data_IF_495497814605
#
_entry.id   IF_495497814605
#
_cell.length_a   1.000
_cell.length_b   1.000
_cell.length_c   1.000
_cell.angle_alpha   90.00
_cell.angle_beta   90.00
_cell.angle_gamma   90.00
#
_symmetry.space_group_name_H-M   'P 1'
#
loop_
_entity.id
_entity.type
_entity.pdbx_description
1 polymer ?
#
# COMPACT_ATOMS: atom_id res chain seq x y z
N UNK A 1 24.63 -26.95 8.38
CA UNK A 1 23.63 -27.28 8.37
C UNK A 1 23.45 -27.72 7.24
N UNK A 2 23.49 -29.18 6.80
CA UNK A 2 23.17 -29.92 5.41
C UNK A 2 22.15 -30.03 4.52
N UNK A 3 21.84 -29.00 3.32
CA UNK A 3 20.31 -28.79 3.15
C UNK A 3 20.22 -29.68 1.64
N UNK A 4 19.36 -31.24 1.57
CA UNK A 4 19.04 -31.90 0.89
C UNK A 4 17.92 -31.02 -0.25
N UNK A 5 17.95 -31.17 -0.90
CA UNK A 5 17.10 -30.65 -2.78
C UNK A 5 16.81 -31.52 -3.55
N UNK A 6 15.74 -32.35 -3.44
CA UNK A 6 15.29 -33.42 -4.78
C UNK A 6 13.85 -32.77 -5.47
N UNK A 7 14.39 -32.86 -6.80
CA UNK A 7 13.37 -31.98 -7.98
C UNK A 7 13.48 -33.04 -9.01
N UNK A 8 12.28 -33.47 -9.79
CA UNK A 8 12.27 -33.86 -11.02
C UNK A 8 12.30 -32.47 -11.97
N UNK A 9 12.74 -32.59 -13.52
CA UNK A 9 12.68 -31.97 -14.62
C UNK A 9 11.98 -31.02 -14.77
N UNK A 10 10.46 -31.97 -14.83
CA UNK A 10 9.82 -31.31 -15.80
C UNK A 10 8.43 -30.56 -14.68
N UNK A 11 8.50 -30.86 -13.23
CA UNK A 11 7.50 -30.32 -11.76
C UNK A 11 9.01 -29.82 -11.03
N UNK A 12 9.74 -29.42 -11.29
CA UNK A 12 10.92 -28.41 -10.51
C UNK A 12 10.20 -27.33 -9.70
N UNK A 13 8.97 -26.59 -10.51
CA UNK A 13 8.42 -25.61 -9.75
C UNK A 13 7.47 -26.01 -8.79
N UNK A 14 6.40 -27.06 -8.75
CA UNK A 14 5.69 -27.18 -8.15
C UNK A 14 6.12 -28.50 -7.14
N UNK A 15 7.01 -29.19 -7.81
CA UNK A 15 6.93 -30.36 -6.73
C UNK A 15 8.40 -30.58 -6.88
N UNK A 16 9.37 -30.65 -5.61
CA UNK A 16 10.47 -30.48 -4.84
C UNK A 16 10.30 -31.15 -3.69
N UNK A 17 11.13 -31.53 -2.87
CA UNK A 17 11.20 -31.91 -1.82
C UNK A 17 12.32 -31.34 -1.27
N UNK A 18 12.22 -30.33 0.05
CA UNK A 18 13.80 -29.84 0.97
C UNK A 18 13.74 -30.24 2.72
N UNK A 19 14.80 -30.89 2.66
CA UNK A 19 14.98 -31.12 4.08
C UNK A 19 16.18 -30.67 4.36
N UNK A 20 16.77 -31.00 6.00
CA UNK A 20 17.82 -30.14 6.69
C UNK A 20 17.93 -29.24 7.49
N UNK A 21 16.43 -28.20 6.88
CA UNK A 21 15.80 -26.74 7.52
C UNK A 21 14.60 -26.73 7.38
N UNK A 22 14.48 -26.06 8.73
CA UNK A 22 12.83 -25.77 9.34
C UNK A 22 12.67 -24.26 7.68
N UNK A 23 13.48 -23.39 7.95
CA UNK A 23 12.85 -22.57 7.01
C UNK A 23 13.21 -22.43 5.66
N UNK A 24 13.94 -23.64 5.35
CA UNK A 24 13.85 -24.20 3.46
C UNK A 24 12.35 -24.78 3.17
N UNK A 25 12.10 -25.65 4.65
CA UNK A 25 10.29 -26.43 4.26
C UNK A 25 9.71 -24.92 4.31
N UNK A 26 9.70 -23.94 4.91
CA UNK A 26 8.76 -22.70 5.41
C UNK A 26 8.65 -22.03 4.38
N UNK A 27 9.71 -21.61 3.52
CA UNK A 27 9.70 -20.98 1.86
C UNK A 27 9.47 -21.90 1.00
N UNK A 28 9.97 -22.69 1.23
CA UNK A 28 9.11 -24.11 0.01
C UNK A 28 7.44 -23.30 -0.17
N UNK A 29 6.75 -23.61 1.27
CA UNK A 29 5.19 -23.70 1.26
C UNK A 29 4.84 -22.17 0.89
N UNK A 30 5.60 -21.09 1.34
CA UNK A 30 5.07 -19.62 0.62
C UNK A 30 5.46 -19.79 -0.34
N UNK A 31 6.61 -20.26 -1.25
CA UNK A 31 6.44 -20.20 -2.45
C UNK A 31 5.53 -21.04 -3.01
N UNK A 32 4.83 -21.76 -2.90
CA UNK A 32 3.84 -22.78 -3.45
C UNK A 32 2.77 -22.50 -3.06
N UNK A 33 2.19 -21.73 -1.99
CA UNK A 33 0.98 -20.87 -1.87
C UNK A 33 0.95 -19.25 -2.85
N UNK A 34 2.65 -18.58 -2.90
CA UNK A 34 2.45 -17.71 -3.59
C UNK A 34 2.27 -17.88 -5.70
N UNK A 35 2.88 -18.72 -6.14
CA UNK A 35 2.31 -19.93 -7.16
C UNK A 35 0.48 -20.23 -7.36
N UNK A 36 0.32 -20.69 -5.65
CA UNK A 36 -1.38 -20.89 -6.40
C UNK A 36 -1.72 -19.56 -6.61
N UNK A 37 -1.54 -18.91 -5.81
CA UNK A 37 -2.41 -17.44 -5.62
C UNK A 37 -2.37 -16.84 -6.90
N UNK A 38 -0.88 -16.56 -7.61
CA UNK A 38 -0.40 -16.13 -8.73
C UNK A 38 -1.18 -16.36 -10.18
N UNK A 39 -1.19 -17.86 -10.19
CA UNK A 39 -2.06 -18.79 -11.16
C UNK A 39 -3.81 -18.30 -11.19
N UNK A 40 -4.20 -18.52 -9.98
CA UNK A 40 -5.27 -17.99 -9.73
C UNK A 40 -5.44 -16.80 -10.23
N UNK A 41 -5.10 -15.35 -9.98
CA UNK A 41 -5.51 -13.95 -10.49
C UNK A 41 -5.03 -14.09 -11.35
N UNK A 42 -4.25 -14.39 -12.28
CA UNK A 42 -3.35 -14.84 -13.83
C UNK A 42 -4.98 -15.16 -14.59
N UNK A 43 -5.32 -16.13 -13.71
CA UNK A 43 -6.63 -16.98 -14.63
C UNK A 43 -7.91 -16.30 -14.35
N UNK A 44 -8.31 -15.48 -13.63
CA UNK A 44 -9.14 -14.61 -13.41
C UNK A 44 -9.36 -12.81 -14.56
N UNK A 45 -8.04 -12.76 -14.47
CA UNK A 45 -7.54 -11.43 -15.22
C UNK A 45 -8.04 -11.95 -16.50
N UNK A 46 -7.45 -13.27 -17.06
CA UNK A 46 -8.18 -13.72 -18.71
C UNK A 46 -10.06 -13.92 -18.56
N UNK A 47 -10.08 -14.24 -17.07
CA UNK A 47 -11.40 -14.64 -17.51
C UNK A 47 -12.10 -12.80 -17.50
N UNK A 48 -11.96 -12.18 -17.12
CA UNK A 48 -12.12 -10.58 -17.15
C UNK A 48 -12.08 -9.95 -18.34
N UNK A 49 -10.75 -10.24 -19.25
CA UNK A 49 -10.60 -9.62 -20.33
C UNK A 49 -11.57 -10.54 -21.21
N UNK A 50 -12.02 -11.22 -20.79
CA UNK A 50 -12.47 -11.75 -22.05
C UNK A 50 -13.66 -11.95 -21.87
N UNK A 51 -14.47 -11.27 -20.94
CA UNK A 51 -16.05 -10.58 -20.88
C UNK A 51 -16.40 -11.87 -19.81
N UNK A 52 -16.12 -12.94 -19.55
CA UNK A 52 -16.62 -14.30 -18.76
C UNK A 52 -16.91 -13.75 -17.70
N UNK A 53 -16.24 -12.87 -17.18
CA UNK A 53 -16.16 -12.66 -15.60
C UNK A 53 -16.65 -10.52 -15.41
N UNK A 54 -17.68 -10.56 -14.80
CA UNK A 54 -18.08 -9.41 -14.43
C UNK A 54 -17.40 -8.86 -13.29
N UNK A 55 -16.72 -7.66 -13.38
CA UNK A 55 -15.78 -6.58 -12.42
C UNK A 55 -16.14 -6.93 -11.24
N UNK A 56 -16.97 -6.76 -10.39
CA UNK A 56 -17.33 -6.92 -9.20
C UNK A 56 -17.04 -8.19 -8.76
N UNK A 57 -17.08 -9.02 -9.81
CA UNK A 57 -16.84 -10.69 -9.30
C UNK A 57 -15.49 -10.62 -9.07
N UNK A 58 -14.51 -9.95 -10.62
CA UNK A 58 -13.23 -10.53 -10.38
C UNK A 58 -12.79 -9.77 -9.23
N UNK A 59 -13.32 -8.89 -9.00
CA UNK A 59 -11.94 -8.02 -8.02
C UNK A 59 -12.18 -8.55 -6.45
N UNK A 60 -13.53 -9.19 -6.31
CA UNK A 60 -13.68 -9.91 -4.64
C UNK A 60 -13.08 -11.77 -5.14
N UNK A 61 -12.69 -11.80 -6.17
CA UNK A 61 -12.06 -13.38 -6.13
C UNK A 61 -10.69 -13.01 -6.37
N UNK A 62 -9.96 -11.45 -6.79
CA UNK A 62 -8.83 -11.57 -6.54
C UNK A 62 -8.30 -11.60 -4.93
N UNK A 63 -8.95 -11.01 -4.27
CA UNK A 63 -8.42 -10.56 -3.01
C UNK A 63 -8.73 -11.94 -2.13
N UNK A 64 -10.11 -12.12 -2.48
CA UNK A 64 -10.01 -13.79 -1.89
C UNK A 64 -8.58 -14.95 -2.00
N UNK A 65 -7.80 -14.89 -3.79
CA UNK A 65 -6.60 -15.34 -4.06
C UNK A 65 -5.70 -14.76 -3.04
N UNK A 66 -5.69 -13.35 -3.08
CA UNK A 66 -4.46 -12.85 -2.41
C UNK A 66 -4.78 -12.98 -0.68
N UNK A 67 -6.16 -13.20 -0.29
CA UNK A 67 -5.79 -13.29 0.95
C UNK A 67 -5.64 -15.05 1.47
N UNK A 68 -5.79 -16.13 0.23
CA UNK A 68 -5.55 -17.04 0.40
C UNK A 68 -3.81 -17.87 0.94
N UNK A 69 -3.30 -16.23 0.14
CA UNK A 69 -1.78 -16.36 0.36
C UNK A 69 -1.08 -15.81 1.69
N UNK A 70 -2.21 -14.74 2.19
CA UNK A 70 -1.81 -14.15 2.94
C UNK A 70 -1.71 -15.07 4.25
N UNK A 71 -3.31 -16.15 4.22
CA UNK A 71 -3.13 -16.95 5.61
C UNK A 71 -1.90 -17.90 5.45
N UNK A 72 -1.03 -18.40 4.70
CA UNK A 72 -0.21 -18.87 4.79
C UNK A 72 0.70 -18.37 5.13
N UNK A 73 1.18 -17.46 4.49
CA UNK A 73 2.29 -16.54 4.99
C UNK A 73 2.27 -15.94 6.69
N UNK A 74 0.71 -15.63 7.12
CA UNK A 74 0.78 -15.44 8.76
C UNK A 74 1.29 -16.77 9.32
N UNK A 75 1.11 -17.54 9.35
CA UNK A 75 1.27 -18.53 9.57
C UNK A 75 2.57 -18.61 10.36
N UNK A 76 3.42 -18.05 9.14
CA UNK A 76 5.05 -18.09 9.84
C UNK A 76 5.41 -17.10 10.13
N UNK A 77 4.75 -15.74 9.56
CA UNK A 77 5.24 -14.52 10.13
C UNK A 77 5.05 -14.31 11.45
N UNK A 78 3.31 -14.96 12.38
CA UNK A 78 3.55 -15.25 13.61
C UNK A 78 4.05 -16.02 14.35
N UNK A 79 4.52 -17.20 13.46
CA UNK A 79 5.06 -18.35 14.32
C UNK A 79 6.19 -17.95 15.15
N UNK A 80 7.46 -17.37 13.85
CA UNK A 80 8.88 -17.28 14.11
C UNK A 80 9.21 -16.20 13.41
N UNK A 81 8.66 -14.71 13.74
CA UNK A 81 9.02 -13.65 12.68
C UNK A 81 10.36 -13.22 12.47
N UNK A 82 11.31 -13.72 13.68
CA UNK A 82 12.45 -13.27 13.51
C UNK A 82 13.15 -14.24 12.64
N UNK A 83 12.83 -15.30 11.61
CA UNK A 83 13.23 -16.20 10.56
C UNK A 83 13.49 -15.75 9.29
N UNK A 84 14.49 -16.44 8.38
CA UNK A 84 14.33 -16.28 7.15
C UNK A 84 13.27 -16.11 6.05
N UNK A 85 12.58 -17.12 6.18
CA UNK A 85 10.67 -17.73 6.15
C UNK A 85 10.08 -16.40 6.30
N UNK A 86 9.85 -15.70 7.34
CA UNK A 86 8.71 -14.77 7.84
C UNK A 86 9.15 -13.44 6.99
N UNK A 87 10.74 -13.14 7.09
CA UNK A 87 10.89 -11.86 5.92
C UNK A 87 10.90 -12.07 4.81
N UNK A 88 10.80 -13.64 4.22
CA UNK A 88 10.65 -13.97 2.76
C UNK A 88 8.93 -13.70 2.44
N UNK A 89 8.14 -14.13 3.35
CA UNK A 89 7.04 -14.17 3.07
C UNK A 89 6.28 -12.89 2.80
N UNK A 90 6.46 -11.74 3.61
CA UNK A 90 6.15 -10.07 3.39
C UNK A 90 7.09 -9.56 2.29
N UNK A 91 7.47 -10.05 1.67
CA UNK A 91 7.68 -9.84 -0.06
C UNK A 91 7.85 -10.16 -1.26
N UNK A 92 6.66 -11.20 -0.90
CA UNK A 92 6.16 -12.14 -1.88
C UNK A 92 5.15 -10.70 -2.76
N UNK A 93 5.29 -11.02 -4.22
CA UNK A 93 4.80 -10.21 -5.15
C UNK A 93 4.10 -10.92 -6.38
N UNK A 94 2.96 -9.87 -6.71
CA UNK A 94 2.10 -10.39 -7.82
C UNK A 94 2.63 -9.18 -8.91
N UNK A 95 3.28 -9.37 -9.82
CA UNK A 95 3.19 -8.43 -10.83
C UNK A 95 3.44 -7.05 -10.59
N UNK A 96 4.72 -7.58 -9.53
CA UNK A 96 5.21 -6.36 -9.10
C UNK A 96 4.64 -5.27 -7.61
N UNK A 97 3.54 -5.76 -7.65
CA UNK A 97 2.53 -5.50 -6.38
C UNK A 97 3.29 -7.01 -5.26
N UNK A 98 2.97 -5.62 -3.93
CA UNK A 98 3.25 -6.66 -2.43
C UNK A 98 1.94 -7.76 -2.35
N UNK A 99 1.65 -9.18 -1.66
CA UNK A 99 0.57 -9.52 -1.16
C UNK A 99 0.35 -8.67 0.13
N UNK A 100 1.23 -8.13 1.08
CA UNK A 100 1.26 -7.55 2.00
C UNK A 100 1.36 -5.92 1.50
N UNK A 101 0.11 -5.25 1.93
CA UNK A 101 0.35 -3.90 1.45
C UNK A 101 0.43 -2.88 2.76
N UNK A 102 1.72 -2.57 2.64
CA UNK A 102 2.32 -1.61 3.89
C UNK A 102 1.57 -0.84 4.82
N UNK A 103 0.41 0.24 3.86
CA UNK A 103 -0.50 1.05 4.01
C UNK A 103 -1.73 0.17 4.60
N UNK A 104 -2.16 -0.82 4.80
CA UNK A 104 -3.11 -1.64 4.68
C UNK A 104 -3.29 -1.75 6.42
N UNK A 105 -4.00 -1.18 7.56
CA UNK A 105 -3.62 -1.46 8.67
C UNK A 105 -3.84 -2.92 9.03
N UNK A 106 -3.98 -3.99 8.71
CA UNK A 106 -4.13 -5.21 9.47
C UNK A 106 -2.71 -5.97 8.59
N UNK A 107 -2.20 -5.79 7.33
CA UNK A 107 -1.21 -5.99 6.75
C UNK A 107 0.19 -5.21 7.30
N UNK A 108 0.18 -4.20 7.82
CA UNK A 108 0.95 -3.71 8.59
C UNK A 108 1.86 -4.48 10.12
N UNK A 109 0.68 -4.90 10.54
CA UNK A 109 0.94 -5.81 11.56
C UNK A 109 1.70 -6.32 11.63
N UNK A 110 1.84 -7.60 9.94
CA UNK A 110 2.96 -8.40 9.96
C UNK A 110 4.50 -7.50 9.67
N UNK A 111 4.41 -6.59 9.43
CA UNK A 111 5.46 -5.98 9.10
C UNK A 111 6.56 -5.77 10.56
N UNK A 112 5.24 -5.09 11.48
CA UNK A 112 5.59 -4.70 12.70
C UNK A 112 6.13 -6.06 13.76
N UNK A 113 5.37 -6.76 13.29
CA UNK A 113 6.20 -7.90 13.79
C UNK A 113 6.92 -8.95 13.73
N UNK A 114 7.69 -8.61 12.02
CA UNK A 114 8.91 -8.82 11.62
C UNK A 114 9.92 -7.84 11.84
N UNK A 115 9.63 -6.55 12.02
CA UNK A 115 10.40 -5.27 12.05
C UNK A 115 10.98 -5.45 13.50
N UNK A 116 9.74 -5.78 14.79
CA UNK A 116 10.64 -5.69 15.79
C UNK A 116 11.73 -6.88 16.57
N UNK A 117 11.04 -7.91 15.70
CA UNK A 117 12.08 -9.43 15.90
C UNK A 117 13.25 -9.24 15.44
N UNK A 118 13.78 -8.91 13.84
CA UNK A 118 14.42 -8.45 13.84
C UNK A 118 15.37 -7.48 14.46
N UNK A 119 14.98 -6.67 15.01
CA UNK A 119 15.67 -5.56 15.44
C UNK A 119 16.17 -6.05 17.00
N UNK A 120 15.65 -7.07 17.58
CA UNK A 120 16.05 -7.42 18.64
C UNK A 120 16.68 -8.46 18.12
N UNK A 121 16.69 -9.50 17.16
CA UNK A 121 17.84 -10.56 17.60
C UNK A 121 18.88 -10.48 16.40
N UNK A 122 18.90 -9.21 15.51
CA UNK A 122 19.71 -8.82 14.24
C UNK A 122 20.11 -7.38 14.36
N UNK A 123 20.48 -6.68 15.03
CA UNK A 123 19.82 -5.34 15.31
C UNK A 123 21.11 -4.20 14.06
N UNK A 124 21.97 -4.85 14.38
CA UNK A 124 23.22 -4.39 13.22
C UNK A 124 22.74 -4.94 11.49
N UNK A 125 21.72 -5.76 11.43
CA UNK A 125 21.30 -6.19 10.35
C UNK A 125 20.45 -5.07 8.96
N UNK A 126 21.22 -4.81 7.96
CA UNK A 126 20.53 -4.03 7.04
C UNK A 126 19.49 -4.73 6.88
N UNK A 127 18.58 -5.38 6.44
CA UNK A 127 17.42 -5.89 7.13
C UNK A 127 16.81 -5.57 8.28
N UNK A 128 16.77 -5.92 8.98
CA UNK A 128 16.39 -4.88 10.28
C UNK A 128 16.46 -3.78 10.25
N UNK A 129 17.12 -2.96 10.05
CA UNK A 129 17.40 -1.28 9.64
C UNK A 129 15.95 -1.21 8.58
N UNK A 130 16.14 -2.03 7.14
CA UNK A 130 15.38 -1.76 6.42
C UNK A 130 13.85 -1.96 6.97
N UNK A 131 13.32 -3.23 7.55
CA UNK A 131 11.88 -3.40 7.96
C UNK A 131 12.09 -2.39 8.95
N UNK A 132 12.30 -1.51 9.90
CA UNK A 132 12.09 -0.75 11.10
C UNK A 132 12.02 0.57 10.36
N UNK A 133 12.33 0.76 9.42
CA UNK A 133 12.18 2.23 8.28
C UNK A 133 11.03 1.80 7.58
N UNK A 134 10.35 0.64 7.09
CA UNK A 134 9.12 0.48 6.47
C UNK A 134 8.02 0.37 7.23
N UNK A 135 8.24 -0.37 8.83
CA UNK A 135 7.20 0.19 9.57
C UNK A 135 7.31 0.95 10.20
N UNK A 136 7.97 2.11 10.24
CA UNK A 136 7.91 3.38 10.52
C UNK A 136 7.15 4.36 10.02
N UNK A 137 7.11 4.01 8.32
CA UNK A 137 6.60 4.47 7.38
C UNK A 137 5.31 4.39 7.51
N UNK A 138 4.98 3.32 7.53
CA UNK A 138 3.56 2.94 7.17
C UNK A 138 2.80 3.37 8.76
N UNK A 139 3.54 3.34 9.85
CA UNK A 139 2.65 3.70 11.37
C UNK A 139 2.23 5.64 10.78
N UNK A 140 3.22 5.73 9.97
CA UNK A 140 3.23 7.33 9.49
C UNK A 140 1.92 7.56 8.56
N UNK A 141 1.99 6.82 7.87
CA UNK A 141 0.59 7.14 6.65
C UNK A 141 -0.81 6.38 7.66
N UNK A 142 -0.63 5.19 7.89
CA UNK A 142 -2.09 4.75 8.90
C UNK A 142 -1.90 5.56 9.94
N UNK A 143 -1.82 6.62 10.47
CA UNK A 143 -1.86 7.40 11.51
C UNK A 143 -2.55 8.90 10.75
N UNK A 144 -1.99 9.01 9.78
CA UNK A 144 -2.95 10.41 8.75
C UNK A 144 -3.91 9.17 8.14
N UNK A 145 -4.15 8.61 7.79
CA UNK A 145 -5.01 8.42 6.84
C UNK A 145 -6.49 8.13 7.81
N UNK A 146 -6.66 8.47 9.45
CA UNK A 146 -7.31 8.62 10.34
C UNK A 146 -8.08 9.76 10.36
N UNK A 147 -9.85 9.76 10.19
CA UNK A 147 -10.48 10.93 10.15
C UNK A 147 -10.33 11.59 11.54
N UNK A 148 -9.63 12.56 10.74
CA UNK A 148 -9.93 13.79 11.97
C UNK A 148 -10.69 14.45 12.85
N UNK A 149 -10.89 13.45 13.94
CA UNK A 149 -12.26 13.36 15.00
C UNK A 149 -12.66 15.54 15.25
N UNK A 150 -13.44 15.80 14.39
CA UNK A 150 -13.09 17.64 13.93
C UNK A 150 -13.78 18.17 15.82
N UNK A 151 -14.68 16.86 16.25
CA UNK A 151 -14.73 17.48 17.77
C UNK A 151 -14.12 17.57 18.86
N UNK A 152 -12.51 16.59 18.54
CA UNK A 152 -11.93 16.99 19.30
C UNK A 152 -10.42 18.23 18.98
N UNK A 153 -10.55 18.45 17.65
CA UNK A 153 -9.52 19.86 17.72
C UNK A 153 -10.23 21.16 18.52
N UNK A 154 -9.60 21.15 19.62
CA UNK A 154 -9.81 22.64 20.10
C UNK A 154 -9.41 23.50 19.27
N UNK A 155 -10.23 24.31 19.07
CA UNK A 155 -10.15 25.66 18.07
C UNK A 155 -9.03 26.43 18.52
N UNK A 156 -7.89 25.80 18.43
CA UNK A 156 -6.95 26.73 18.37
C UNK A 156 -6.64 27.37 17.19
N UNK A 157 -6.83 28.60 17.34
CA UNK A 157 -5.85 29.90 16.51
C UNK A 157 -5.13 28.68 15.65
N UNK A 158 -4.98 28.31 14.40
CA UNK A 158 -3.83 27.73 13.84
C UNK A 158 -3.69 28.96 12.65
N UNK A 159 -2.89 29.03 13.48
CA UNK A 159 -1.93 30.12 12.70
C UNK A 159 -1.50 29.48 11.06
N UNK A 160 -2.83 30.06 10.24
CA UNK A 160 -2.40 29.03 8.59
C UNK A 160 -1.29 29.73 7.89
N UNK A 161 -0.20 28.13 7.67
CA UNK A 161 0.59 28.79 7.15
C UNK A 161 0.28 29.35 5.81
N UNK A 162 0.29 31.02 5.63
CA UNK A 162 -0.64 31.00 4.59
C UNK A 162 0.20 31.33 2.89
N UNK A 163 -0.24 30.89 2.32
CA UNK A 163 1.15 29.78 0.91
C UNK A 163 0.23 31.21 0.36
N UNK A 164 1.57 32.21 -0.40
CA UNK A 164 0.72 33.07 -0.76
C UNK A 164 1.98 32.68 -2.63
N UNK A 165 1.04 33.08 -3.53
CA UNK A 165 2.17 32.64 -5.08
C UNK A 165 0.91 33.23 -5.98
N UNK A 166 1.99 33.88 -7.25
CA UNK A 166 1.18 34.14 -8.24
C UNK A 166 0.51 33.15 -9.11
N UNK A 167 -0.74 33.91 -9.02
CA UNK A 167 -2.23 33.40 -9.97
C UNK A 167 -1.57 33.68 -11.75
N UNK A 168 -2.84 33.00 -12.59
CA UNK A 168 -2.08 32.76 -14.49
C UNK A 168 -2.05 34.42 -14.55
N UNK A 169 -2.59 35.51 -13.95
CA UNK A 169 -2.22 36.70 -14.58
C UNK A 169 -0.90 37.38 -13.81
N UNK A 170 -0.27 36.69 -13.06
CA UNK A 170 0.87 37.18 -12.32
C UNK A 170 0.47 37.78 -10.68
N UNK A 171 -0.67 37.71 -10.52
CA UNK A 171 -0.93 38.51 -9.49
C UNK A 171 -0.76 37.68 -8.27
N UNK A 172 -0.15 38.09 -6.96
CA UNK A 172 -0.22 37.14 -5.80
C UNK A 172 -1.31 37.04 -5.16
N UNK A 173 -1.85 35.61 -5.20
CA UNK A 173 -2.87 35.49 -4.45
C UNK A 173 -2.51 34.53 -3.17
N UNK A 174 -3.41 34.85 -2.10
CA UNK A 174 -3.01 34.39 -0.63
C UNK A 174 -4.00 33.34 -0.02
N UNK A 175 -3.63 32.05 0.03
CA UNK A 175 -4.49 31.34 0.96
C UNK A 175 -5.77 31.80 2.07
N UNK A 176 -4.85 32.81 2.90
CA UNK A 176 -6.01 33.44 3.45
C UNK A 176 -7.30 34.31 3.19
N UNK A 177 -6.59 34.83 2.06
CA UNK A 177 -7.66 35.88 1.39
C UNK A 177 -8.90 34.90 0.63
N UNK A 178 -8.69 33.76 0.28
CA UNK A 178 -9.98 32.70 -0.45
C UNK A 178 -10.34 32.23 0.40
N UNK A 179 -9.95 31.70 1.56
CA UNK A 179 -10.16 30.55 2.71
C UNK A 179 -11.42 31.25 3.62
N UNK A 180 -11.29 32.89 3.65
CA UNK A 180 -12.15 33.19 5.02
C UNK A 180 -13.77 33.18 4.36
N UNK A 181 -14.03 32.25 5.89
CA UNK A 181 -15.58 31.62 5.75
C UNK A 181 -15.71 30.61 4.65
N UNK A 182 -14.70 29.89 4.40
CA UNK A 182 -15.26 29.37 2.91
C UNK A 182 -14.59 27.87 3.40
N UNK A 183 -15.17 26.89 2.87
CA UNK A 183 -14.25 25.56 2.73
C UNK A 183 -13.03 25.47 1.48
N UNK A 184 -11.81 25.26 1.96
CA UNK A 184 -10.92 25.18 0.54
C UNK A 184 -10.33 23.82 0.53
N UNK A 185 -10.72 23.54 -0.76
CA UNK A 185 -9.85 22.50 -1.38
C UNK A 185 -8.19 23.04 -1.73
N UNK A 186 -7.36 22.53 -1.00
CA UNK A 186 -6.08 22.78 -1.68
C UNK A 186 -5.50 21.83 -2.67
N UNK A 187 -5.05 21.53 -4.10
CA UNK A 187 -4.79 20.75 -4.75
C UNK A 187 -3.23 21.11 -4.66
N UNK A 188 -1.93 19.92 -5.20
CA UNK A 188 -0.96 20.18 -5.80
C UNK A 188 -0.94 19.28 -7.19
N UNK A 189 -0.80 19.82 -8.37
CA UNK A 189 -0.65 19.25 -9.04
C UNK A 189 0.62 19.58 -10.20
N UNK A 190 1.05 18.16 -10.96
CA UNK A 190 1.92 18.34 -12.16
C UNK A 190 1.10 18.91 -13.35
N UNK A 191 1.10 19.88 -13.88
CA UNK A 191 0.06 20.42 -14.98
C UNK A 191 0.31 19.24 -15.57
N UNK A 192 1.36 19.50 -16.72
CA UNK A 192 1.91 18.32 -17.42
C UNK A 192 1.41 17.05 -17.35
N UNK A 193 0.99 16.68 -15.84
CA UNK A 193 1.04 14.85 -16.05
C UNK A 193 -0.25 14.54 -17.21
N UNK A 194 -0.22 13.56 -17.19
CA UNK A 194 -1.27 12.82 -18.24
C UNK A 194 -2.71 12.57 -17.30
N UNK A 195 -2.68 13.06 -16.57
CA UNK A 195 -3.98 12.72 -15.05
C UNK A 195 -4.22 13.99 -15.10
N UNK A 196 -3.37 15.32 -15.16
CA UNK A 196 -4.22 16.74 -15.01
C UNK A 196 -5.71 16.93 -15.93
N UNK A 197 -5.98 16.73 -16.95
CA UNK A 197 -7.12 16.94 -17.68
C UNK A 197 -8.30 16.20 -16.85
N UNK A 198 -8.48 15.09 -16.78
CA UNK A 198 -9.08 14.37 -16.23
C UNK A 198 -9.85 15.10 -14.53
N UNK A 199 -8.59 15.53 -13.89
CA UNK A 199 -8.62 15.53 -12.68
C UNK A 199 -9.19 16.98 -12.52
N UNK A 200 -9.04 18.25 -13.51
CA UNK A 200 -9.24 19.48 -13.19
C UNK A 200 -10.97 19.29 -14.08
N UNK A 201 -11.32 18.48 -14.73
CA UNK A 201 -12.70 18.26 -14.94
C UNK A 201 -13.36 18.26 -13.53
N UNK A 202 -13.06 17.21 -13.08
CA UNK A 202 -13.79 17.22 -11.75
C UNK A 202 -13.48 17.97 -11.00
N UNK A 203 -13.10 18.42 -10.67
CA UNK A 203 -12.61 19.67 -10.01
C UNK A 203 -13.35 21.30 -10.18
N UNK A 204 -13.97 21.10 -11.69
CA UNK A 204 -14.60 22.35 -12.43
C UNK A 204 -16.33 21.78 -12.01
N UNK A 205 -16.29 19.92 -12.07
CA UNK A 205 -17.44 20.20 -11.58
C UNK A 205 -17.54 20.14 -9.98
N UNK A 206 -16.73 19.95 -9.55
CA UNK A 206 -17.58 20.29 -8.07
C UNK A 206 -17.18 21.55 -7.56
N UNK A 207 -16.84 22.91 -8.07
CA UNK A 207 -16.29 23.74 -8.36
C UNK A 207 -18.00 24.50 -8.28
N UNK A 208 -18.44 23.89 -9.69
CA UNK A 208 -19.84 24.49 -9.99
C UNK A 208 -21.05 24.49 -9.10
N UNK A 209 -20.68 22.89 -8.37
CA UNK A 209 -21.80 22.24 -7.72
C UNK A 209 -21.90 23.17 -6.14
N UNK A 210 -20.74 23.45 -5.89
CA UNK A 210 -20.56 23.57 -4.22
C UNK A 210 -20.02 25.31 -4.26
N UNK A 211 -19.27 25.94 -4.95
CA UNK A 211 -19.31 26.98 -4.78
C UNK A 211 -20.16 28.03 -4.23
N UNK A 212 -21.06 28.10 -4.25
CA UNK A 212 -22.30 28.68 -4.16
C UNK A 212 -22.82 28.39 -2.74
N UNK A 213 -22.56 27.17 -2.05
CA UNK A 213 -21.99 26.92 -0.76
C UNK A 213 -21.07 27.55 -0.01
N UNK A 214 -20.16 28.07 -0.77
CA UNK A 214 -18.90 28.09 0.02
C UNK A 214 -17.53 27.26 0.09
N UNK A 215 -17.34 26.36 -0.94
CA UNK A 215 -16.25 25.95 -1.60
C UNK A 215 -15.50 26.59 -2.67
N UNK A 216 -14.39 26.55 -2.01
CA UNK A 216 -12.93 27.06 -2.74
C UNK A 216 -12.04 25.95 -3.00
N UNK A 217 -11.66 26.36 -4.23
CA UNK A 217 -10.43 25.43 -4.55
C UNK A 217 -8.82 26.22 -5.10
N UNK A 218 -8.36 25.94 -4.41
CA UNK A 218 -6.67 26.94 -4.34
C UNK A 218 -5.80 25.40 -4.83
N UNK A 219 -5.63 25.57 -6.32
CA UNK A 219 -4.46 24.77 -7.07
C UNK A 219 -2.94 25.17 -6.94
N UNK A 220 -2.50 24.36 -6.85
CA UNK A 220 -0.41 24.86 -6.80
C UNK A 220 -0.10 23.97 -7.56
N UNK A 221 0.12 24.52 -9.16
CA UNK A 221 0.76 23.95 -10.30
C UNK A 221 2.52 23.54 -9.59
N UNK A 222 2.89 22.13 -9.64
CA UNK A 222 4.70 22.41 -9.58
C UNK A 222 5.35 22.23 -10.65
#
# INVERSE_FOLDING_TARGET
>A
ETISFVADAGTFATSYSVEGSENCKAIKNITLAQLDANQAIHRLRKESESGLLADSVYSRQVLEAAEAYKDVARKYIYSAPMSAAAYFALFQQIDGLLFFDLYDKNDSKAYGAVATSFDHYYPESPRAKHLYNLALQSIKVIRSQRPMDLDKVEKKEVSFLDIELPDVHGENTKLSSVATGKVVLINFTAYMSEWSPALNMEFGDLYTRYHDKGLEIYQISL
#
